data_IF_333056807425
#
_entry.id   IF_333056807425
#
_cell.length_a   1.000
_cell.length_b   1.000
_cell.length_c   1.000
_cell.angle_alpha   90.00
_cell.angle_beta   90.00
_cell.angle_gamma   90.00
#
_symmetry.space_group_name_H-M   'P 1'
#
loop_
_entity.id
_entity.type
_entity.pdbx_description
1 polymer ?
#
# COMPACT_ATOMS: atom_id res chain seq x y z
N UNK A 1 6.79 3.41 16.30
CA UNK A 1 7.40 2.79 14.83
C UNK A 1 7.21 1.37 15.26
N UNK A 2 6.52 0.52 14.21
CA UNK A 2 7.24 -0.88 13.93
C UNK A 2 7.95 -0.89 12.98
N UNK A 3 9.18 -1.93 13.23
CA UNK A 3 9.96 -2.20 12.41
C UNK A 3 9.78 -3.67 11.64
N UNK A 4 10.80 -3.19 10.40
CA UNK A 4 10.63 -4.11 9.28
C UNK A 4 10.15 -5.68 9.88
N UNK A 5 11.15 -6.05 11.14
CA UNK A 5 11.22 -7.69 11.61
C UNK A 5 9.46 -7.67 12.03
N UNK A 6 9.01 -6.97 12.89
CA UNK A 6 7.69 -6.91 13.52
C UNK A 6 6.60 -6.97 12.68
N UNK A 7 6.65 -6.22 11.08
CA UNK A 7 5.44 -6.08 10.13
C UNK A 7 5.60 -7.62 9.85
N UNK A 8 6.65 -8.33 9.41
CA UNK A 8 6.81 -9.03 8.97
C UNK A 8 6.25 -10.48 9.14
N UNK A 9 6.74 -10.75 10.72
CA UNK A 9 5.83 -11.07 11.65
C UNK A 9 4.22 -11.09 11.97
N UNK A 10 4.13 -10.41 11.86
CA UNK A 10 2.61 -10.00 11.99
C UNK A 10 1.86 -10.26 10.70
N UNK A 11 2.35 -10.21 9.24
CA UNK A 11 1.91 -10.45 7.95
C UNK A 11 1.93 -11.96 7.99
N UNK A 12 3.14 -12.58 8.82
CA UNK A 12 3.13 -14.39 8.44
C UNK A 12 2.07 -14.43 9.82
N UNK A 13 2.08 -14.38 10.86
CA UNK A 13 0.24 -14.48 11.74
C UNK A 13 -0.51 -13.95 11.20
N UNK A 14 -1.00 -13.26 10.37
CA UNK A 14 -2.15 -13.23 9.98
C UNK A 14 -2.03 -14.14 8.60
N UNK A 15 -1.74 -14.05 8.09
CA UNK A 15 -1.68 -15.71 7.46
C UNK A 15 -1.85 -16.99 7.57
N UNK A 16 -1.30 -17.42 8.85
CA UNK A 16 -1.21 -18.68 9.45
C UNK A 16 -2.86 -18.69 10.13
N UNK A 17 -3.15 -17.67 10.44
CA UNK A 17 -4.41 -17.47 11.15
C UNK A 17 -5.73 -17.76 10.13
N UNK A 18 -5.93 -17.39 9.08
CA UNK A 18 -6.77 -17.70 7.91
C UNK A 18 -6.65 -19.16 7.58
N UNK A 19 -5.26 -19.55 7.29
CA UNK A 19 -4.65 -20.57 6.48
C UNK A 19 -5.54 -21.71 7.51
N UNK A 20 -5.30 -21.81 9.00
CA UNK A 20 -5.69 -22.30 10.00
C UNK A 20 -6.90 -22.60 10.54
N UNK A 21 -8.12 -20.98 10.59
CA UNK A 21 -9.07 -21.05 11.26
C UNK A 21 -10.03 -21.00 10.26
N UNK A 22 -9.64 -20.53 9.15
CA UNK A 22 -10.55 -20.06 7.43
C UNK A 22 -10.33 -21.74 6.79
N UNK A 23 -9.24 -21.63 6.77
CA UNK A 23 -9.01 -22.47 5.17
C UNK A 23 -8.57 -22.02 4.49
N UNK A 24 -8.42 -20.65 4.34
CA UNK A 24 -7.88 -19.58 3.23
C UNK A 24 -6.77 -18.94 3.13
N UNK A 25 -6.14 -19.12 1.87
CA UNK A 25 -5.05 -18.24 1.88
C UNK A 25 -5.37 -17.14 1.43
N UNK A 26 -5.02 -15.98 2.45
CA UNK A 26 -5.28 -14.67 2.28
C UNK A 26 -4.29 -13.35 1.32
N UNK A 27 -4.50 -12.67 0.46
CA UNK A 27 -4.17 -12.30 -0.46
C UNK A 27 -3.33 -11.20 0.28
N UNK A 28 -2.06 -10.08 -0.23
CA UNK A 28 -1.46 -9.36 0.34
C UNK A 28 -2.69 -7.97 0.53
N UNK A 29 -3.26 -7.98 -0.63
CA UNK A 29 -4.69 -6.91 -0.35
C UNK A 29 -4.99 -6.84 1.18
N UNK A 30 -5.78 -8.09 0.94
CA UNK A 30 -6.40 -8.54 2.72
C UNK A 30 -5.70 -8.23 4.02
N UNK A 31 -4.49 -8.72 4.10
CA UNK A 31 -3.54 -8.80 4.61
C UNK A 31 -2.61 -6.93 5.06
N UNK A 32 -2.74 -6.53 4.05
CA UNK A 32 -2.35 -4.96 4.22
C UNK A 32 -3.36 -4.07 5.00
N UNK A 33 -4.78 -4.22 3.89
CA UNK A 33 -5.65 -3.53 4.11
C UNK A 33 -5.91 -3.61 5.76
N UNK A 34 -6.10 -4.72 6.63
CA UNK A 34 -6.17 -5.02 8.11
C UNK A 34 -5.08 -4.26 8.47
N UNK A 35 -3.88 -4.34 8.00
CA UNK A 35 -2.75 -3.71 8.85
C UNK A 35 -2.90 -1.99 8.74
N UNK A 36 -3.28 -1.21 7.91
CA UNK A 36 -3.52 -0.33 7.67
C UNK A 36 -4.54 -0.06 8.73
N UNK A 37 -5.90 -0.23 8.35
CA UNK A 37 -7.11 -0.31 9.41
C UNK A 37 -6.88 -0.24 10.66
N UNK A 38 -6.19 -0.85 11.15
CA UNK A 38 -5.60 -1.36 12.70
C UNK A 38 -4.07 -0.64 12.89
N UNK A 39 -3.14 -1.05 12.50
CA UNK A 39 -2.14 -0.08 13.28
C UNK A 39 -1.48 0.78 12.44
N UNK A 40 -1.95 0.77 10.99
CA UNK A 40 -1.74 2.27 10.14
C UNK A 40 -0.27 2.17 9.77
N UNK A 41 0.37 1.35 10.13
CA UNK A 41 1.96 1.23 9.93
C UNK A 41 2.09 0.46 8.29
N UNK A 42 1.32 0.26 7.80
CA UNK A 42 1.69 0.16 6.10
C UNK A 42 0.26 0.26 5.04
N UNK A 43 0.71 0.68 3.83
CA UNK A 43 -0.27 1.12 2.89
C UNK A 43 -1.07 -0.18 2.87
N UNK A 44 -2.20 0.27 1.80
CA UNK A 44 -3.61 -1.16 1.69
C UNK A 44 -2.14 -1.62 0.29
N UNK A 45 -2.44 -2.99 0.17
CA UNK A 45 -1.44 -2.95 -1.54
C UNK A 45 -2.87 -3.81 -2.32
N UNK A 46 -3.41 -2.74 -2.56
CA UNK A 46 -4.94 -2.96 -3.70
C UNK A 46 -3.70 -2.68 -5.22
N UNK A 47 -5.16 -3.11 -6.10
CA UNK A 47 -4.90 -2.62 -7.35
C UNK A 47 -3.89 -1.37 -7.68
N UNK A 48 -4.68 -0.06 -7.38
CA UNK A 48 -4.94 1.11 -7.76
C UNK A 48 -3.30 1.74 -7.35
N UNK A 49 -3.10 1.68 -6.28
CA UNK A 49 -1.76 1.37 -5.16
C UNK A 49 -0.60 1.15 -5.94
N UNK A 50 -0.84 -0.87 -6.62
CA UNK A 50 -0.05 -1.10 -7.20
C UNK A 50 0.21 -0.35 -8.24
N UNK A 51 -0.74 -0.27 -9.06
CA UNK A 51 -0.25 0.42 -10.25
C UNK A 51 0.38 2.10 -10.39
N UNK A 52 -0.18 2.48 -9.01
CA UNK A 52 0.82 3.85 -8.80
C UNK A 52 2.07 3.76 -8.74
N UNK A 53 2.42 2.73 -7.57
CA UNK A 53 3.69 2.50 -7.31
C UNK A 53 4.95 1.74 -8.49
N UNK A 54 3.93 1.22 -9.69
CA UNK A 54 4.68 1.02 -10.91
C UNK A 54 5.17 1.75 -11.70
N UNK A 55 4.22 3.18 -11.88
CA UNK A 55 3.86 4.54 -12.73
C UNK A 55 5.14 5.02 -12.36
N UNK A 56 5.63 5.33 -10.74
CA UNK A 56 6.43 6.05 -10.44
C UNK A 56 7.41 5.00 -10.49
N UNK A 57 7.86 4.27 -11.20
CA UNK A 57 8.76 3.15 -11.21
C UNK A 57 9.56 2.92 -9.52
N UNK A 58 8.80 2.64 -8.85
CA UNK A 58 9.09 1.99 -8.07
C UNK A 58 8.82 0.41 -7.63
N UNK A 59 9.34 -0.11 -6.78
CA UNK A 59 9.16 -1.72 -7.00
C UNK A 59 8.57 -2.73 -5.94
N UNK A 60 7.37 -1.42 -4.90
CA UNK A 60 7.57 -2.42 -3.30
C UNK A 60 5.67 -2.49 -3.88
N UNK A 61 5.55 -3.53 -4.60
CA UNK A 61 4.33 -4.15 -4.96
C UNK A 61 4.16 -5.43 -4.17
N UNK A 62 4.21 -5.95 -3.23
CA UNK A 62 4.52 -6.63 -2.70
C UNK A 62 4.57 -7.23 -0.98
N UNK A 63 3.85 -8.09 -0.36
CA UNK A 63 4.26 -8.33 1.36
C UNK A 63 5.88 -8.86 1.63
N UNK A 64 6.48 -9.13 0.61
CA UNK A 64 7.58 -9.78 0.91
C UNK A 64 8.90 -8.19 1.28
N UNK A 65 10.11 -8.89 2.26
CA UNK A 65 10.81 -8.40 2.75
C UNK A 65 11.70 -7.40 2.00
N UNK A 66 12.31 -7.73 0.74
CA UNK A 66 12.68 -6.56 -0.46
C UNK A 66 11.47 -5.43 -0.41
N UNK A 67 10.37 -5.89 -0.96
CA UNK A 67 9.38 -5.04 -1.31
C UNK A 67 9.32 -3.71 -0.03
N UNK A 68 9.16 -4.46 0.88
CA UNK A 68 9.46 -3.40 2.35
C UNK A 68 10.11 -2.62 2.61
N UNK A 69 11.86 -2.93 1.95
CA UNK A 69 12.53 -1.83 2.32
C UNK A 69 12.55 -1.24 1.30
N UNK A 70 11.90 -1.56 0.50
CA UNK A 70 11.79 -0.14 -0.93
C UNK A 70 10.62 0.60 -0.03
N UNK A 71 9.79 0.43 0.24
CA UNK A 71 8.90 1.07 0.91
C UNK A 71 9.19 2.10 1.95
N UNK A 72 9.84 1.17 2.68
CA UNK A 72 10.35 2.32 3.88
C UNK A 72 11.90 3.00 3.38
N UNK A 73 12.34 2.74 2.43
CA UNK A 73 13.59 3.54 1.80
C UNK A 73 12.94 4.70 1.26
N UNK A 74 11.90 4.73 0.81
CA UNK A 74 10.96 5.60 -0.12
C UNK A 74 10.30 6.70 1.04
N UNK A 75 9.38 6.09 2.15
CA UNK A 75 9.80 6.82 3.35
C UNK A 75 10.27 7.66 3.95
N UNK A 76 11.33 6.94 3.83
CA UNK A 76 12.81 8.57 4.48
C UNK A 76 13.20 8.95 4.05
N UNK A 77 13.24 8.84 2.36
CA UNK A 77 13.57 9.63 1.33
C UNK A 77 12.56 10.70 1.39
N UNK A 78 11.72 10.74 1.57
CA UNK A 78 10.53 11.45 1.70
C UNK A 78 9.91 12.26 3.26
N UNK A 79 10.40 11.33 3.71
CA UNK A 79 10.24 12.12 5.53
C UNK A 79 9.51 13.46 5.35
N UNK A 80 10.06 14.49 5.30
CA UNK A 80 9.77 15.42 5.52
C UNK A 80 8.79 16.31 4.69
N UNK A 81 8.44 15.66 3.76
CA UNK A 81 7.33 15.82 2.85
C UNK A 81 5.90 15.29 3.12
N UNK A 82 6.03 14.04 3.78
CA UNK A 82 5.23 13.25 4.37
C UNK A 82 4.63 14.13 5.39
N UNK A 83 5.55 14.25 6.16
CA UNK A 83 4.87 14.79 7.59
C UNK A 83 4.37 15.99 7.44
N UNK A 84 4.77 16.65 6.38
CA UNK A 84 4.40 18.43 6.31
C UNK A 84 2.59 17.73 5.78
N UNK A 85 2.46 16.92 4.86
CA UNK A 85 1.56 16.50 4.63
C UNK A 85 0.41 16.20 5.39
N UNK A 86 1.50 15.49 6.72
CA UNK A 86 0.45 14.42 7.63
C UNK A 86 -0.55 15.68 8.27
N UNK A 87 0.29 17.27 8.79
CA UNK A 87 0.27 17.68 9.83
C UNK A 87 -1.32 18.37 9.26
N UNK A 88 -1.37 18.31 7.99
CA UNK A 88 -3.05 19.24 7.49
C UNK A 88 -4.50 18.02 7.55
N UNK A 89 -3.70 16.39 7.55
CA UNK A 89 -4.68 15.30 7.86
C UNK A 89 -4.20 15.07 9.24
N UNK A 90 -4.28 15.44 10.61
CA UNK A 90 -3.78 14.33 11.52
C UNK A 90 -4.63 13.70 12.08
N UNK A 91 -5.84 13.28 11.69
CA UNK A 91 -6.42 11.96 11.95
C UNK A 91 -6.18 11.11 11.54
N UNK A 92 -5.19 10.59 10.43
CA UNK A 92 -4.64 9.71 9.26
C UNK A 92 -2.89 9.45 9.35
N UNK A 93 -2.88 8.29 10.06
CA UNK A 93 -1.54 7.67 9.98
C UNK A 93 -0.89 8.04 8.88
N UNK A 94 0.76 8.24 9.26
CA UNK A 94 1.58 8.14 8.21
C UNK A 94 1.64 7.76 6.53
N UNK A 95 1.65 6.23 6.90
CA UNK A 95 1.50 5.34 5.73
C UNK A 95 0.07 5.32 5.03
N UNK A 96 -1.53 5.95 5.53
CA UNK A 96 -2.52 6.39 4.78
C UNK A 96 -2.09 7.25 3.88
N UNK A 97 -1.12 8.33 4.42
CA UNK A 97 -0.88 9.37 3.31
C UNK A 97 -0.10 8.89 2.20
N UNK A 98 1.06 7.63 2.42
CA UNK A 98 1.51 7.10 1.23
C UNK A 98 0.71 6.24 0.38
N UNK A 99 -0.39 5.81 1.07
CA UNK A 99 -1.28 4.71 0.37
C UNK A 99 -2.30 5.86 -0.62
N UNK A 100 -3.21 6.93 -0.01
CA UNK A 100 -4.00 7.85 -0.87
C UNK A 100 -2.72 8.13 -2.27
N UNK A 101 -1.35 8.78 -1.75
CA UNK A 101 -0.84 8.97 -2.72
C UNK A 101 -0.42 8.09 -4.21
N UNK A 102 0.12 7.01 -3.64
CA UNK A 102 -0.09 6.13 -4.98
C UNK A 102 -1.69 5.79 -5.35
N UNK A 103 -2.42 5.50 -4.53
CA UNK A 103 -3.81 4.96 -4.89
C UNK A 103 -4.33 6.18 -5.99
N UNK A 104 -4.13 7.52 -5.35
CA UNK A 104 -4.71 8.06 -6.41
C UNK A 104 -4.76 8.36 -7.82
N UNK A 105 -2.81 8.17 -7.93
CA UNK A 105 -2.23 8.19 -9.11
C UNK A 105 -2.67 6.93 -10.20
N UNK A 106 -2.81 5.28 -9.28
CA UNK A 106 -3.34 4.36 -9.93
C UNK A 106 -4.62 4.77 -10.37
N UNK A 107 -5.46 5.53 -9.72
CA UNK A 107 -6.86 5.47 -9.87
C UNK A 107 -7.13 6.48 -11.43
N UNK A 108 -6.01 7.37 -11.41
CA UNK A 108 -6.46 8.89 -12.57
C UNK A 108 -5.88 7.66 -13.85
N UNK A 109 -4.75 6.90 -13.92
CA UNK A 109 -4.42 6.01 -15.00
C UNK A 109 -5.34 4.36 -15.27
N UNK A 110 -6.07 4.94 -14.60
CA UNK A 110 -7.48 3.43 -14.91
C UNK A 110 -8.68 4.85 -15.24
N UNK A 111 -8.85 5.82 -15.02
CA UNK A 111 -9.76 6.90 -15.83
C UNK A 111 -9.32 6.81 -17.28
N UNK A 112 -8.18 7.50 -16.93
CA UNK A 112 -7.39 7.44 -18.56
C UNK A 112 -7.45 6.35 -19.75
N UNK A 113 -7.32 5.00 -18.87
CA UNK A 113 -7.45 3.96 -20.08
C UNK A 113 -9.36 3.37 -20.26
N UNK A 114 -10.10 3.85 -19.24
CA UNK A 114 -11.32 4.24 -19.69
C UNK A 114 -11.57 4.81 -20.95
N UNK A 115 -11.40 5.80 -20.26
CA UNK A 115 -11.53 6.74 -21.89
C UNK A 115 -11.45 6.96 -22.99
N UNK A 116 -9.91 6.14 -22.88
CA UNK A 116 -9.39 5.39 -24.62
C UNK A 116 -10.07 4.91 -25.03
N UNK A 117 -10.87 3.87 -24.03
CA UNK A 117 -11.46 2.39 -24.56
C UNK A 117 -12.38 3.34 -25.49
N UNK A 118 -13.51 4.04 -24.52
CA UNK A 118 -14.90 4.54 -24.99
C UNK A 118 -14.19 5.70 -26.59
N UNK A 119 -13.49 6.37 -26.37
CA UNK A 119 -12.92 7.08 -28.06
C UNK A 119 -12.70 5.86 -28.76
N UNK A 120 -12.24 4.72 -28.52
CA UNK A 120 -11.94 3.96 -29.73
C UNK A 120 -13.30 3.14 -30.35
N UNK A 121 -14.41 3.42 -29.40
CA UNK A 121 -15.81 2.68 -29.51
C UNK A 121 -16.89 4.00 -30.17
N UNK A 122 -16.44 5.16 -30.53
CA UNK A 122 -16.86 6.07 -30.94
C UNK A 122 -16.34 6.27 -32.62
#
# INVERSE_FOLDING_TARGET
IHDLKSILNLIDELSSYYKTTHNVTPTDTLISKIILGTLGCLPAFDRFFIDGVKEKEYCFTTLKKKSLEGLFYFFEANQLELINIQKQYPQYPIMKIVDMYFWQIGFELSTIKIEKCQTKLL
#
